data_IF_425859459750
#
_entry.id   IF_425859459750
#
_cell.length_a   1.000
_cell.length_b   1.000
_cell.length_c   1.000
_cell.angle_alpha   90.00
_cell.angle_beta   90.00
_cell.angle_gamma   90.00
#
_symmetry.space_group_name_H-M   'P 1'
#
loop_
_entity.id
_entity.type
_entity.pdbx_description
1 polymer ?
#
# COMPACT_ATOMS: atom_id res chain seq x y z
N UNK A 1 1.28 -18.51 -60.62
CA UNK A 1 1.88 -17.13 -60.92
C UNK A 1 1.49 -15.81 -59.93
N UNK A 2 1.14 -16.49 -59.08
CA UNK A 2 1.84 -15.52 -58.14
C UNK A 2 2.37 -13.94 -57.80
N UNK A 3 1.17 -13.93 -57.71
CA UNK A 3 1.21 -11.67 -57.14
C UNK A 3 0.25 -12.16 -55.71
N UNK A 4 0.86 -11.31 -54.93
CA UNK A 4 0.18 -10.34 -54.10
C UNK A 4 0.19 -11.03 -52.40
N UNK A 5 1.63 -12.22 -52.21
CA UNK A 5 2.07 -12.76 -50.69
C UNK A 5 3.10 -11.41 -50.59
N UNK A 6 4.06 -10.93 -51.54
CA UNK A 6 4.93 -10.90 -51.13
C UNK A 6 4.76 -8.96 -50.89
N UNK A 7 3.33 -8.36 -50.95
CA UNK A 7 3.33 -6.73 -50.34
C UNK A 7 2.93 -6.62 -49.05
N UNK A 8 1.69 -7.75 -49.10
CA UNK A 8 1.18 -7.72 -47.47
C UNK A 8 2.30 -8.34 -46.23
N UNK A 9 3.41 -9.06 -46.56
CA UNK A 9 4.09 -9.33 -45.78
C UNK A 9 5.70 -7.99 -45.68
N UNK A 10 5.72 -7.44 -46.52
CA UNK A 10 6.54 -6.43 -46.76
C UNK A 10 5.90 -5.05 -45.68
N UNK A 11 4.60 -4.89 -45.68
CA UNK A 11 3.94 -3.88 -44.84
C UNK A 11 3.97 -4.56 -43.31
N UNK A 12 3.76 -5.71 -43.04
CA UNK A 12 3.82 -6.03 -41.87
C UNK A 12 4.88 -6.02 -40.91
N UNK A 13 6.15 -6.43 -41.77
CA UNK A 13 7.24 -6.08 -41.82
C UNK A 13 8.07 -4.62 -41.21
N UNK A 14 7.59 -3.73 -42.04
CA UNK A 14 7.52 -2.28 -41.85
C UNK A 14 6.81 -1.52 -41.06
N UNK A 15 6.01 -2.20 -40.13
CA UNK A 15 5.23 -1.60 -39.23
C UNK A 15 5.88 -2.19 -37.36
N UNK A 16 6.34 -3.57 -37.92
CA UNK A 16 6.66 -4.28 -37.00
C UNK A 16 8.00 -3.69 -36.09
N UNK A 17 9.46 -2.77 -37.57
CA UNK A 17 10.06 -2.78 -37.34
C UNK A 17 10.33 -0.97 -36.70
N UNK A 18 9.50 -0.60 -36.85
CA UNK A 18 8.57 1.10 -36.55
C UNK A 18 8.45 1.12 -35.22
N UNK A 19 7.74 0.04 -34.42
CA UNK A 19 7.74 0.00 -33.39
C UNK A 19 8.64 -0.39 -32.36
N UNK A 20 9.97 -0.54 -32.40
CA UNK A 20 10.96 -1.19 -31.67
C UNK A 20 12.34 -0.56 -31.67
N UNK A 21 12.20 1.14 -32.39
CA UNK A 21 13.23 1.45 -32.80
C UNK A 21 13.26 3.04 -32.30
N UNK A 22 12.45 3.27 -31.67
CA UNK A 22 12.36 4.87 -30.90
C UNK A 22 11.76 4.58 -29.96
N UNK A 23 12.14 3.88 -28.75
CA UNK A 23 12.21 3.91 -27.42
C UNK A 23 13.41 4.03 -27.08
N UNK A 24 13.75 5.11 -26.44
CA UNK A 24 15.34 5.18 -25.94
C UNK A 24 14.58 4.31 -24.33
N UNK A 25 16.23 3.65 -24.43
CA UNK A 25 15.92 2.85 -22.87
C UNK A 25 15.48 3.66 -21.63
N UNK A 26 16.39 4.76 -21.71
CA UNK A 26 16.37 5.85 -20.82
C UNK A 26 14.94 6.33 -20.71
N UNK A 27 14.52 6.63 -21.57
CA UNK A 27 12.69 7.17 -21.79
C UNK A 27 11.80 5.94 -21.31
N UNK A 28 11.70 4.98 -21.61
CA UNK A 28 11.56 3.55 -20.52
C UNK A 28 11.63 3.00 -19.59
N UNK A 29 12.90 3.28 -18.84
CA UNK A 29 13.24 3.48 -17.21
C UNK A 29 12.46 4.33 -16.64
N UNK A 30 12.67 6.03 -17.17
CA UNK A 30 11.77 7.14 -16.90
C UNK A 30 10.75 6.45 -16.49
N UNK A 31 10.07 6.11 -17.66
CA UNK A 31 8.43 5.81 -17.03
C UNK A 31 8.25 5.12 -16.25
N UNK A 32 9.42 3.35 -16.57
CA UNK A 32 8.50 2.83 -15.03
C UNK A 32 8.84 3.16 -13.84
N UNK A 33 9.98 3.76 -13.52
CA UNK A 33 10.19 4.71 -12.58
C UNK A 33 8.87 5.28 -12.02
N UNK A 34 8.65 6.17 -12.81
CA UNK A 34 6.92 6.92 -12.26
C UNK A 34 5.87 6.07 -12.25
N UNK A 35 5.91 5.14 -13.36
CA UNK A 35 4.77 4.34 -12.65
C UNK A 35 5.25 3.53 -11.60
N UNK A 36 6.24 2.92 -11.50
CA UNK A 36 6.36 2.38 -9.81
C UNK A 36 6.21 3.34 -9.04
N UNK A 37 6.57 4.48 -9.01
CA UNK A 37 6.59 5.85 -8.12
C UNK A 37 4.90 5.83 -8.02
N UNK A 38 4.13 5.74 -8.78
CA UNK A 38 3.16 6.02 -8.51
C UNK A 38 2.43 4.97 -8.34
N UNK A 39 2.67 3.53 -8.34
CA UNK A 39 2.25 2.50 -7.90
C UNK A 39 2.13 1.85 -6.40
N UNK A 40 3.62 2.37 -6.32
CA UNK A 40 4.23 2.52 -5.09
C UNK A 40 3.34 3.23 -3.65
N UNK A 41 3.45 4.94 -4.29
CA UNK A 41 2.97 5.85 -3.85
C UNK A 41 1.11 5.47 -3.63
N UNK A 42 0.40 4.73 -4.62
CA UNK A 42 -1.04 4.33 -4.16
C UNK A 42 -1.05 3.00 -3.32
N UNK A 43 0.10 3.02 -2.97
CA UNK A 43 0.29 1.96 -1.65
C UNK A 43 -0.45 2.08 -0.43
N UNK A 44 -0.26 3.68 -0.18
CA UNK A 44 -0.34 3.96 0.94
C UNK A 44 -0.16 5.65 1.31
N UNK A 45 -1.10 6.12 0.04
CA UNK A 45 -1.25 7.44 0.48
C UNK A 45 -2.60 8.14 1.36
N UNK A 46 -2.63 7.39 2.51
CA UNK A 46 -3.47 8.15 3.77
C UNK A 46 -2.72 9.15 3.84
N UNK A 47 -2.86 10.28 4.01
CA UNK A 47 -2.77 11.24 5.05
C UNK A 47 -2.53 11.13 6.21
N UNK A 48 -1.42 11.23 7.16
CA UNK A 48 -1.25 10.99 8.34
C UNK A 48 -2.83 11.17 9.44
N UNK A 49 -3.10 10.01 10.00
CA UNK A 49 -4.42 10.95 11.06
C UNK A 49 -3.39 11.44 11.84
N UNK A 50 -4.34 12.70 12.14
CA UNK A 50 -3.90 13.74 13.51
C UNK A 50 -4.35 12.54 14.56
N UNK A 51 -3.30 12.54 15.84
CA UNK A 51 -3.55 11.90 16.83
C UNK A 51 -4.36 12.68 17.91
N UNK A 52 -4.25 14.12 17.56
CA UNK A 52 -5.24 14.83 18.46
C UNK A 52 -6.48 14.55 18.72
N UNK A 53 -7.17 13.87 17.50
CA UNK A 53 -8.44 13.44 17.27
C UNK A 53 -8.84 12.37 18.13
N UNK A 54 -7.34 11.70 19.29
CA UNK A 54 -7.84 10.95 19.70
C UNK A 54 -6.98 10.45 21.17
N UNK A 55 -6.17 11.39 21.29
CA UNK A 55 -5.09 11.43 22.38
C UNK A 55 -5.15 13.44 22.99
N UNK A 56 -4.71 13.35 24.61
CA UNK A 56 -4.56 15.03 24.62
C UNK A 56 -3.08 15.14 23.79
N UNK A 57 -2.82 16.53 24.48
CA UNK A 57 -1.33 16.68 23.90
C UNK A 57 -0.30 16.91 24.89
N UNK A 58 -0.40 16.19 26.14
CA UNK A 58 -0.16 15.64 26.96
C UNK A 58 0.40 13.82 26.76
N UNK A 59 -0.66 13.39 26.76
CA UNK A 59 -0.51 11.71 25.78
C UNK A 59 0.57 12.21 24.62
N UNK A 60 0.41 12.97 23.59
CA UNK A 60 1.11 13.05 22.34
C UNK A 60 2.62 13.32 23.11
N UNK A 61 2.57 14.28 23.43
CA UNK A 61 3.94 14.56 24.13
C UNK A 61 4.99 13.75 25.00
N UNK A 62 4.18 12.63 25.31
CA UNK A 62 5.11 11.70 26.22
C UNK A 62 5.16 10.25 25.11
N UNK A 63 4.69 10.13 23.61
CA UNK A 63 5.11 9.59 22.98
C UNK A 63 6.28 9.57 22.21
N UNK A 64 6.95 8.48 21.98
CA UNK A 64 8.35 8.81 21.04
C UNK A 64 7.99 8.50 19.73
N UNK A 65 8.51 9.42 18.70
CA UNK A 65 8.11 9.16 17.10
C UNK A 65 8.02 8.37 16.70
N UNK A 66 8.73 7.14 17.29
CA UNK A 66 8.15 5.87 16.73
C UNK A 66 6.47 5.25 17.11
N UNK A 67 6.57 5.34 18.30
CA UNK A 67 5.00 5.31 18.53
C UNK A 67 3.86 5.75 18.19
N UNK A 68 4.27 6.86 17.97
CA UNK A 68 3.27 8.29 16.75
C UNK A 68 3.56 7.80 15.69
N UNK A 69 4.12 7.28 14.96
CA UNK A 69 3.52 6.82 13.68
C UNK A 69 3.39 5.52 13.14
N UNK A 70 3.60 4.67 14.69
CA UNK A 70 2.87 3.29 14.92
C UNK A 70 1.33 3.27 14.79
N UNK A 71 1.07 4.32 15.77
CA UNK A 71 -0.41 4.63 16.18
C UNK A 71 -0.83 4.76 15.16
N UNK A 72 -0.84 5.88 14.74
CA UNK A 72 -1.52 6.86 13.57
C UNK A 72 -1.81 5.66 12.29
N UNK A 73 -0.17 4.71 11.69
CA UNK A 73 -0.57 3.68 11.22
C UNK A 73 -2.13 2.85 11.88
N UNK A 74 -1.66 2.16 12.81
CA UNK A 74 -3.02 1.35 13.29
C UNK A 74 -4.10 1.66 13.67
N UNK A 75 -4.23 3.12 13.96
CA UNK A 75 -5.86 3.96 13.80
C UNK A 75 -6.51 3.72 12.33
N UNK A 76 -5.37 4.31 11.31
CA UNK A 76 -5.58 4.39 9.92
C UNK A 76 -6.64 3.40 9.49
N UNK A 77 -5.88 2.20 9.82
CA UNK A 77 -6.46 1.04 9.57
C UNK A 77 -7.24 0.51 10.33
N UNK A 78 -7.76 0.51 11.30
CA UNK A 78 -9.10 0.13 12.75
C UNK A 78 -10.18 1.47 11.73
N UNK A 79 -10.20 2.51 11.39
CA UNK A 79 -10.98 3.30 10.51
C UNK A 79 -11.60 2.97 9.76
N UNK A 80 -10.85 2.29 8.65
CA UNK A 80 -11.11 1.44 7.07
C UNK A 80 -11.51 0.02 7.40
N UNK A 81 -11.75 -0.34 8.75
CA UNK A 81 -12.34 -1.49 9.00
C UNK A 81 -13.75 -1.40 9.57
N UNK A 82 -14.39 -2.74 9.01
CA UNK A 82 -15.85 -2.60 10.03
C UNK A 82 -15.80 -3.58 11.50
N UNK A 83 -14.79 -4.00 11.69
CA UNK A 83 -14.66 -4.89 12.70
C UNK A 83 -12.87 -5.04 13.47
N UNK A 84 -13.00 -5.19 14.49
CA UNK A 84 -11.56 -5.10 15.07
C UNK A 84 -10.76 -6.95 14.40
N UNK A 85 -11.58 -7.68 14.14
CA UNK A 85 -11.29 -8.83 13.41
C UNK A 85 -10.59 -8.83 11.93
N UNK A 86 -11.33 -7.84 11.28
CA UNK A 86 -10.77 -7.79 10.18
C UNK A 86 -9.60 -6.38 10.21
N UNK A 87 -9.47 -5.67 11.05
CA UNK A 87 -8.12 -4.86 11.38
C UNK A 87 -7.04 -5.78 11.83
N UNK A 88 -7.39 -7.11 12.87
CA UNK A 88 -6.45 -7.55 13.43
C UNK A 88 -5.98 -7.94 11.91
N UNK A 89 -6.41 -8.77 11.40
CA UNK A 89 -5.92 -9.72 9.80
C UNK A 89 -5.25 -8.76 9.09
N UNK A 90 -5.70 -7.44 8.75
CA UNK A 90 -4.92 -6.34 7.85
C UNK A 90 -3.72 -6.35 8.73
N UNK A 91 -3.67 -5.80 9.67
CA UNK A 91 -2.29 -5.17 10.62
C UNK A 91 -1.07 -6.45 10.91
N UNK A 92 -2.02 -7.97 11.10
CA UNK A 92 -0.75 -9.49 11.17
C UNK A 92 -0.87 -9.81 10.30
N UNK A 93 -1.32 -9.77 8.72
CA UNK A 93 -1.14 -10.54 7.70
C UNK A 93 0.19 -11.52 7.71
N UNK A 94 1.20 -10.82 7.84
CA UNK A 94 2.11 -11.98 7.89
C UNK A 94 2.41 -12.98 8.97
N UNK A 95 2.40 -12.43 10.55
CA UNK A 95 2.39 -12.68 11.81
C UNK A 95 1.60 -13.85 12.30
N UNK A 96 0.64 -13.89 11.62
CA UNK A 96 -0.53 -14.66 11.88
C UNK A 96 -0.50 -16.22 11.40
N UNK A 97 0.36 -15.93 10.20
CA UNK A 97 0.35 -17.57 9.21
C UNK A 97 1.89 -18.76 10.24
N UNK A 98 2.54 -17.62 11.05
CA UNK A 98 3.48 -18.23 12.07
C UNK A 98 3.26 -18.44 13.14
N UNK A 99 1.74 -18.39 14.03
CA UNK A 99 1.21 -18.41 15.12
C UNK A 99 0.16 -19.05 15.53
N UNK A 100 0.14 -20.35 16.48
CA UNK A 100 -0.88 -21.50 16.46
C UNK A 100 -2.08 -21.30 16.97
N UNK A 101 -2.19 -19.89 17.59
CA UNK A 101 -3.47 -18.95 17.76
C UNK A 101 -3.69 -17.99 17.45
N UNK A 102 -4.40 -17.32 16.59
CA UNK A 102 -4.53 -16.18 15.51
C UNK A 102 -5.66 -15.51 16.36
N UNK A 103 -5.57 -14.47 17.60
CA UNK A 103 -6.46 -13.93 18.54
C UNK A 103 -6.27 -12.10 17.93
N UNK A 104 -5.93 -12.33 16.68
CA UNK A 104 -4.99 -10.89 15.87
C UNK A 104 -6.32 -9.94 16.84
N UNK A 105 -7.04 -10.23 17.52
CA UNK A 105 -8.47 -8.87 17.61
C UNK A 105 -8.02 -8.70 19.09
N UNK A 106 -7.78 -9.69 19.87
CA UNK A 106 -6.82 -9.36 21.25
C UNK A 106 -5.93 -8.50 21.57
N UNK A 107 -4.69 -9.04 20.57
CA UNK A 107 -3.54 -8.46 20.40
C UNK A 107 -3.97 -6.78 19.89
N UNK A 108 -4.71 -6.49 19.26
CA UNK A 108 -4.95 -5.32 18.44
C UNK A 108 -5.31 -4.46 19.84
N UNK A 109 -6.77 -5.00 20.59
CA UNK A 109 -7.25 -4.57 21.62
C UNK A 109 -6.10 -4.13 22.95
N UNK A 110 -5.19 -5.23 23.05
CA UNK A 110 -4.17 -4.56 23.89
C UNK A 110 -3.08 -3.72 23.49
N UNK A 111 -3.05 -3.56 22.27
CA UNK A 111 -2.02 -2.72 21.65
C UNK A 111 -2.80 -1.31 22.33
N UNK A 112 -3.97 -1.23 21.51
CA UNK A 112 -4.56 0.14 21.47
C UNK A 112 -4.88 0.48 23.46
N UNK A 113 -5.05 -0.48 24.04
CA UNK A 113 -5.28 0.01 25.64
C UNK A 113 -3.88 0.34 26.22
N UNK A 114 -2.70 0.26 25.50
CA UNK A 114 -1.28 0.51 26.40
C UNK A 114 -1.33 2.45 25.81
N UNK A 115 -2.38 3.09 25.00
CA UNK A 115 -2.35 4.44 24.76
C UNK A 115 -3.76 5.09 25.36
N UNK A 116 -4.43 4.24 26.22
CA UNK A 116 -5.88 4.58 26.63
C UNK A 116 -6.70 4.32 25.73
N UNK A 117 -6.67 3.78 24.30
CA UNK A 117 -7.83 4.01 23.66
C UNK A 117 -8.38 2.20 23.46
N UNK A 118 -9.69 2.53 23.11
CA UNK A 118 -10.95 1.64 22.94
C UNK A 118 -11.09 1.72 21.40
N UNK A 119 -11.40 0.49 20.78
CA UNK A 119 -12.22 0.03 19.61
C UNK A 119 -13.58 1.38 19.22
N UNK A 120 -14.19 0.92 20.69
CA UNK A 120 -15.66 1.75 20.65
C UNK A 120 -15.37 2.86 20.69
N UNK A 121 -14.26 3.76 20.73
CA UNK A 121 -13.96 5.31 20.64
C UNK A 121 -12.98 5.62 19.75
N UNK A 122 -13.19 4.95 18.52
CA UNK A 122 -11.99 5.29 17.13
C UNK A 122 -12.43 5.93 16.33
#
# INVERSE_FOLDING_TARGET
MHGDQDSYMSLVKATADFQSKSRCPDVLVAQEIDRLGKLWGQQYTTEPIDLSSVLTPEQIANLDLFDQLQLQSVITVCRNCDNLAQAGRRLFAISRNQRGSINDSDRLRKYLAKFGLEWSTL
#
